data_IF_545445318660
#
_entry.id   IF_545445318660
#
_cell.length_a   1.000
_cell.length_b   1.000
_cell.length_c   1.000
_cell.angle_alpha   90.00
_cell.angle_beta   90.00
_cell.angle_gamma   90.00
#
_symmetry.space_group_name_H-M   'P 1'
#
loop_
_entity.id
_entity.type
_entity.pdbx_description
1 polymer ?
#
# COMPACT_ATOMS: atom_id res chain seq x y z
N UNK A 1 15.10 -8.25 35.64
CA UNK A 1 14.01 -8.08 35.75
C UNK A 1 13.69 -6.40 35.65
N UNK A 2 12.85 -6.23 34.19
CA UNK A 2 12.70 -4.36 34.07
C UNK A 2 11.50 -4.03 34.90
N UNK A 3 11.65 -3.73 36.01
CA UNK A 3 10.69 -2.91 36.69
C UNK A 3 9.79 -2.07 36.05
N UNK A 4 8.96 -1.79 35.06
CA UNK A 4 8.16 -0.83 34.31
C UNK A 4 7.48 0.07 35.65
N UNK A 5 8.29 1.53 35.64
CA UNK A 5 7.24 2.82 36.34
C UNK A 5 6.04 2.54 36.00
N UNK A 6 5.44 3.04 36.95
CA UNK A 6 3.80 3.68 36.35
C UNK A 6 3.71 4.29 34.72
N UNK A 7 2.39 4.34 33.91
CA UNK A 7 1.99 5.71 33.16
C UNK A 7 2.43 6.63 33.61
N UNK A 8 2.93 7.81 32.86
CA UNK A 8 2.98 9.32 33.17
C UNK A 8 2.01 9.64 32.38
N UNK A 9 1.36 10.51 33.58
CA UNK A 9 -0.36 11.43 32.84
C UNK A 9 0.05 12.28 32.65
N UNK A 10 -0.01 13.08 31.29
CA UNK A 10 -0.18 14.11 31.00
C UNK A 10 -1.10 14.96 30.99
N UNK A 11 -1.61 16.04 31.66
CA UNK A 11 -2.71 16.84 31.29
C UNK A 11 -2.48 17.90 30.14
N UNK A 12 -3.50 17.91 29.29
CA UNK A 12 -3.40 18.59 27.87
C UNK A 12 -4.83 19.08 27.98
N UNK A 13 -4.84 20.19 27.88
CA UNK A 13 -5.57 21.59 27.20
C UNK A 13 -6.85 20.43 25.83
N UNK A 14 -8.12 20.70 25.64
CA UNK A 14 -8.67 20.45 24.19
C UNK A 14 -8.03 20.39 22.71
N UNK A 15 -7.45 21.66 22.69
CA UNK A 15 -7.03 22.30 21.63
C UNK A 15 -5.22 21.75 21.48
N UNK A 16 -4.60 21.10 22.75
CA UNK A 16 -2.99 20.90 22.60
C UNK A 16 -3.56 19.21 21.92
N UNK A 17 -4.25 19.08 22.62
CA UNK A 17 -4.81 17.23 22.75
C UNK A 17 -5.26 17.47 21.12
N UNK A 18 -6.20 17.80 20.57
CA UNK A 18 -6.62 18.10 19.18
C UNK A 18 -5.06 18.23 18.04
N UNK A 19 -4.32 19.15 18.27
CA UNK A 19 -3.52 19.43 17.54
C UNK A 19 -2.07 18.05 18.06
N UNK A 20 -2.25 17.55 18.86
CA UNK A 20 -1.31 15.94 18.87
C UNK A 20 -1.98 14.84 17.78
N UNK A 21 -3.45 14.70 18.27
CA UNK A 21 -3.91 13.80 17.39
C UNK A 21 -3.98 14.38 15.65
N UNK A 22 -4.03 15.26 15.66
CA UNK A 22 -4.00 15.72 14.16
C UNK A 22 -2.58 14.92 13.73
N UNK A 23 -1.71 15.54 14.41
CA UNK A 23 0.29 15.37 14.03
C UNK A 23 0.65 13.87 14.02
N UNK A 24 -0.15 13.25 15.07
CA UNK A 24 -0.16 11.85 14.96
C UNK A 24 -0.80 10.75 14.04
N UNK A 25 -1.82 11.55 13.22
CA UNK A 25 -2.32 10.86 12.00
C UNK A 25 -3.16 9.38 12.75
N UNK A 26 -2.63 8.39 11.90
CA UNK A 26 -2.90 6.67 11.90
C UNK A 26 -1.90 6.22 13.28
N UNK A 27 -1.09 7.31 13.85
CA UNK A 27 -0.02 6.43 15.00
C UNK A 27 -1.13 6.93 16.34
N UNK A 28 -0.74 6.10 17.59
CA UNK A 28 -1.43 5.87 18.73
C UNK A 28 -0.84 7.01 19.52
N UNK A 29 -1.67 8.49 19.88
CA UNK A 29 -0.88 9.14 20.40
C UNK A 29 0.37 9.17 21.47
N UNK A 30 0.06 8.09 22.33
CA UNK A 30 1.41 7.95 23.23
C UNK A 30 2.43 7.33 22.19
N UNK A 31 2.68 6.53 21.32
CA UNK A 31 3.48 5.95 20.35
C UNK A 31 4.14 7.77 19.54
N UNK A 32 3.55 8.25 19.24
CA UNK A 32 3.68 9.53 18.47
C UNK A 32 4.44 10.11 19.46
N UNK A 33 3.96 10.74 20.28
CA UNK A 33 4.67 11.59 21.79
C UNK A 33 6.35 10.92 21.98
N UNK A 34 5.97 9.38 22.36
CA UNK A 34 7.05 8.76 22.62
C UNK A 34 8.65 8.54 21.53
N UNK A 35 8.05 8.71 19.99
CA UNK A 35 8.41 8.81 19.12
C UNK A 35 9.32 10.46 19.00
N UNK A 36 8.49 11.76 19.32
CA UNK A 36 8.52 12.70 19.03
C UNK A 36 9.54 12.94 20.08
N UNK A 37 9.92 12.45 21.41
CA UNK A 37 10.36 12.73 22.37
C UNK A 37 11.74 12.38 22.05
N UNK A 38 11.83 10.94 22.01
CA UNK A 38 13.19 9.62 22.19
C UNK A 38 13.56 9.38 20.50
N UNK A 39 13.23 9.54 19.36
CA UNK A 39 13.81 9.15 18.41
C UNK A 39 15.30 9.92 18.10
N UNK A 40 15.92 9.33 17.43
CA UNK A 40 17.11 10.00 17.31
C UNK A 40 18.24 9.28 18.94
N UNK A 41 17.55 8.93 20.18
CA UNK A 41 18.50 8.66 21.26
C UNK A 41 18.83 7.02 21.25
N UNK A 42 18.31 6.00 20.43
CA UNK A 42 18.56 5.03 20.47
C UNK A 42 17.58 4.42 21.17
N UNK A 43 16.62 4.40 22.19
CA UNK A 43 16.33 4.21 23.31
C UNK A 43 15.14 3.37 22.51
N UNK A 44 14.65 4.02 21.07
CA UNK A 44 13.62 2.77 20.81
C UNK A 44 13.69 1.62 20.05
N UNK A 45 14.82 0.24 20.89
CA UNK A 45 14.93 -0.95 19.86
C UNK A 45 13.70 -1.53 19.53
N UNK A 46 12.49 -1.43 20.06
CA UNK A 46 11.65 -1.71 19.25
C UNK A 46 10.93 -1.16 17.95
N UNK A 47 11.61 -1.27 16.99
CA UNK A 47 11.03 -0.91 15.68
C UNK A 47 9.38 -1.15 15.87
N UNK A 48 8.55 -0.33 16.08
CA UNK A 48 7.50 0.32 15.99
C UNK A 48 6.70 -1.82 15.47
N UNK A 49 6.17 -2.55 15.76
CA UNK A 49 5.09 -3.90 14.83
C UNK A 49 4.68 -3.18 14.22
N UNK A 50 5.06 -2.49 13.07
CA UNK A 50 3.84 -2.30 12.18
C UNK A 50 2.83 -2.64 12.18
N UNK A 51 1.83 -2.65 12.89
CA UNK A 51 0.47 -2.69 13.11
C UNK A 51 0.34 -2.86 11.65
N UNK A 52 -0.35 -3.75 11.52
CA UNK A 52 -0.96 -4.31 10.49
C UNK A 52 -1.67 -3.48 9.43
N UNK A 53 -1.50 -2.76 9.27
CA UNK A 53 -2.47 -1.17 8.23
C UNK A 53 -3.25 -2.34 8.23
N UNK A 54 -4.51 -1.29 8.65
CA UNK A 54 -5.60 -1.74 8.78
C UNK A 54 -6.32 -0.31 7.32
N UNK A 55 -6.41 -1.80 6.05
CA UNK A 55 -6.43 -1.05 4.83
C UNK A 55 -7.62 -0.04 5.02
N UNK A 56 -7.48 1.19 4.71
CA UNK A 56 -7.52 2.75 4.25
C UNK A 56 -9.27 1.96 2.93
N UNK A 57 -10.10 2.28 3.50
CA UNK A 57 -11.01 1.57 2.31
C UNK A 57 -11.06 1.72 1.41
N UNK A 58 -10.07 2.36 0.43
CA UNK A 58 -9.38 2.53 -1.06
C UNK A 58 -8.86 1.70 -1.24
N UNK A 59 -7.51 1.26 -0.29
CA UNK A 59 -6.92 0.41 -0.53
C UNK A 59 -7.28 -1.19 -0.70
N UNK A 60 -8.78 -1.62 0.02
CA UNK A 60 -9.77 -2.48 -0.20
C UNK A 60 -10.43 -2.65 -1.13
N UNK A 61 -10.80 -1.52 -1.97
CA UNK A 61 -11.64 -1.32 -3.60
C UNK A 61 -10.40 -1.70 -4.17
N UNK A 62 -9.21 -0.89 -3.95
CA UNK A 62 -8.00 -0.99 -5.47
C UNK A 62 -7.58 -2.72 -4.97
N UNK A 63 -7.42 -3.32 -4.11
CA UNK A 63 -7.31 -5.05 -3.52
C UNK A 63 -8.50 -5.66 -4.55
N UNK A 64 -9.74 -5.33 -4.38
CA UNK A 64 -10.71 -6.01 -5.34
C UNK A 64 -10.70 -6.06 -6.72
N UNK A 65 -10.18 -4.91 -7.11
CA UNK A 65 -9.81 -4.67 -8.92
C UNK A 65 -8.89 -4.76 -9.05
N UNK A 66 -7.41 -4.86 -8.28
CA UNK A 66 -6.43 -6.09 -8.60
C UNK A 66 -6.65 -7.65 -8.69
N UNK A 67 -7.24 -7.65 -7.70
CA UNK A 67 -8.10 -9.02 -7.92
C UNK A 67 -8.76 -9.86 -8.77
N UNK A 68 -9.81 -8.64 -9.29
CA UNK A 68 -10.48 -9.12 -10.55
C UNK A 68 -9.74 -8.77 -12.05
N UNK A 69 -8.92 -7.99 -11.53
CA UNK A 69 -7.58 -7.69 -13.16
C UNK A 69 -7.02 -9.20 -13.00
N UNK A 70 -6.09 -9.94 -11.88
CA UNK A 70 -5.63 -10.99 -11.73
C UNK A 70 -6.26 -12.15 -12.57
N UNK A 71 -8.05 -12.37 -12.25
CA UNK A 71 -8.89 -13.04 -12.46
C UNK A 71 -9.33 -12.98 -14.04
N UNK A 72 -9.37 -12.10 -14.84
CA UNK A 72 -9.30 -11.74 -16.19
C UNK A 72 -8.25 -12.43 -16.97
N UNK A 73 -7.29 -12.93 -16.33
CA UNK A 73 -6.08 -13.47 -16.98
C UNK A 73 -5.58 -12.60 -18.45
N UNK A 74 -5.28 -11.94 -18.45
CA UNK A 74 -5.25 -10.23 -19.50
C UNK A 74 -3.34 -10.64 -19.63
N UNK A 75 -3.02 -10.76 -18.22
CA UNK A 75 -1.75 -10.68 -18.28
C UNK A 75 -0.79 -12.09 -19.05
N UNK A 76 -1.80 -12.90 -18.87
CA UNK A 76 -1.02 -14.90 -18.97
C UNK A 76 -1.67 -14.47 -20.61
N UNK A 77 -2.80 -14.23 -21.02
CA UNK A 77 -3.16 -14.19 -22.49
C UNK A 77 -1.96 -13.02 -23.43
N UNK A 78 -1.74 -11.89 -23.12
CA UNK A 78 -0.44 -10.87 -23.53
C UNK A 78 0.77 -11.84 -23.36
N UNK A 79 1.18 -12.75 -22.72
CA UNK A 79 2.34 -13.61 -22.63
C UNK A 79 2.36 -14.55 -23.38
N UNK A 80 1.42 -15.22 -23.53
CA UNK A 80 1.13 -16.13 -24.81
C UNK A 80 1.25 -15.51 -26.35
N UNK A 81 0.97 -14.09 -26.31
CA UNK A 81 1.12 -13.82 -27.90
C UNK A 81 2.02 -13.00 -27.84
N UNK A 82 3.15 -12.76 -26.92
CA UNK A 82 4.59 -12.46 -27.01
C UNK A 82 5.12 -13.58 -27.42
N UNK A 83 4.67 -14.38 -26.61
CA UNK A 83 5.64 -15.54 -26.99
C UNK A 83 5.46 -16.36 -28.24
N UNK A 84 4.57 -16.07 -28.82
CA UNK A 84 3.73 -16.67 -30.18
C UNK A 84 4.46 -16.06 -31.31
N UNK A 85 4.82 -14.77 -31.04
CA UNK A 85 5.42 -13.55 -31.81
C UNK A 85 6.74 -13.91 -31.68
N UNK A 86 7.53 -14.27 -30.43
CA UNK A 86 8.88 -14.24 -30.51
C UNK A 86 9.02 -15.80 -31.00
N UNK A 87 8.47 -16.71 -30.96
CA UNK A 87 9.05 -18.18 -31.86
C UNK A 87 8.40 -18.01 -33.05
N UNK A 88 7.68 -17.16 -33.82
CA UNK A 88 7.82 -16.94 -34.99
C UNK A 88 5.99 -17.78 -35.37
N UNK A 89 5.70 -18.04 -34.47
CA UNK A 89 4.17 -19.08 -34.85
C UNK A 89 2.91 -18.12 -34.56
N UNK A 90 2.93 -16.41 -34.62
CA UNK A 90 1.52 -15.88 -34.32
C UNK A 90 2.39 -14.92 -35.44
N UNK A 91 1.63 -15.03 -36.69
CA UNK A 91 1.65 -14.81 -37.88
C UNK A 91 1.35 -12.99 -37.84
N UNK A 92 2.41 -12.70 -37.69
CA UNK A 92 2.13 -10.35 -37.27
C UNK A 92 1.83 -9.94 -38.79
N UNK A 93 0.40 -9.91 -39.21
CA UNK A 93 0.48 -9.30 -40.23
C UNK A 93 0.11 -8.26 -40.22
N UNK A 94 -0.16 -6.91 -40.96
CA UNK A 94 -1.01 -5.98 -41.04
C UNK A 94 -2.02 -5.54 -40.29
N UNK A 95 -3.36 -6.34 -40.36
CA UNK A 95 -4.45 -7.13 -39.74
C UNK A 95 -3.82 -7.61 -38.27
N UNK A 96 -3.30 -8.11 -38.19
CA UNK A 96 -3.01 -8.58 -36.80
C UNK A 96 -2.33 -7.45 -35.69
N UNK A 97 -1.44 -6.74 -36.45
CA UNK A 97 -1.17 -5.32 -35.76
C UNK A 97 -2.02 -4.65 -35.43
N UNK A 98 -3.36 -4.40 -36.65
CA UNK A 98 -4.55 -3.57 -36.33
C UNK A 98 -5.08 -3.81 -34.91
N UNK A 99 -5.44 -5.42 -35.35
CA UNK A 99 -6.59 -5.60 -34.23
C UNK A 99 -6.28 -6.00 -32.96
N UNK A 100 -4.86 -5.74 -32.70
CA UNK A 100 -4.22 -5.88 -30.99
C UNK A 100 -3.99 -4.05 -30.86
N UNK A 101 -3.81 -3.28 -31.49
CA UNK A 101 -3.92 -1.90 -31.10
C UNK A 101 -5.36 -1.23 -31.12
N UNK A 102 -6.46 -1.96 -31.66
CA UNK A 102 -7.87 -1.78 -31.69
C UNK A 102 -8.31 -2.00 -30.54
N UNK A 103 -8.13 -3.46 -29.80
CA UNK A 103 -8.65 -4.01 -28.57
C UNK A 103 -7.44 -2.88 -27.60
N UNK A 104 -6.28 -3.10 -27.47
CA UNK A 104 -5.44 -1.90 -26.55
C UNK A 104 -6.69 -0.25 -26.27
N UNK A 105 -7.04 0.36 -27.64
CA UNK A 105 -7.55 0.97 -27.95
C UNK A 105 -8.90 1.31 -26.75
N UNK A 106 -9.82 0.25 -27.17
CA UNK A 106 -11.06 0.55 -26.72
C UNK A 106 -10.95 -0.15 -25.32
N UNK A 107 -10.31 -0.42 -24.37
CA UNK A 107 -10.41 -0.18 -23.31
C UNK A 107 -10.02 0.84 -22.36
N UNK A 108 -10.49 2.30 -23.31
CA UNK A 108 -10.67 3.73 -22.61
C UNK A 108 -12.08 3.74 -21.91
#
# INVERSE_FOLDING_TARGET
MTTKTPPFSLRLTFEERARLEELAGDMPLGAYIRRKVFDGQGLNKKRARARSRRPIKDEQKLAQVLAMLGQSRIANNLNQLAKMANLGTLPVLPDTERDIRRACATWR
#
